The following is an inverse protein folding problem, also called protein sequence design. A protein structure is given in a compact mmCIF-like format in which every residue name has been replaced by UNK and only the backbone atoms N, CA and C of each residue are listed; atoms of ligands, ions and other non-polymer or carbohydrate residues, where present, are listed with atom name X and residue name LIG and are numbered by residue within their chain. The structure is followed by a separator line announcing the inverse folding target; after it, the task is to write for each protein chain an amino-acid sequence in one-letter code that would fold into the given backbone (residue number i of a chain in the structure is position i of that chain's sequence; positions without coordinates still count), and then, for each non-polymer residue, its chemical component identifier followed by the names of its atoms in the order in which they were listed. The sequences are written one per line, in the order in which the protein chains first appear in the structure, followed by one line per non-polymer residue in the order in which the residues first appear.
data_IF_780568219006
#
_entry.id   IF_780568219006
#
_cell.length_a   1.000
_cell.length_b   1.000
_cell.length_c   1.000
_cell.angle_alpha   90.00
_cell.angle_beta   90.00
_cell.angle_gamma   90.00
#
_symmetry.space_group_name_H-M   'P 1'
#
loop_
_entity.id
_entity.type
_entity.pdbx_description
1 polymer ?
#
# COMPACT_ATOMS: atom_id res chain seq x y z
N UNK A 1 15.16 -0.75 -14.80
CA UNK A 1 16.12 0.24 -13.92
C UNK A 1 15.33 1.18 -13.39
N UNK A 2 15.57 1.12 -11.97
CA UNK A 2 15.02 1.95 -10.70
C UNK A 2 15.10 3.15 -11.12
N UNK A 3 16.00 4.14 -11.74
CA UNK A 3 16.08 5.38 -12.14
C UNK A 3 15.01 5.64 -12.71
N UNK A 4 14.85 4.89 -14.13
CA UNK A 4 13.87 5.41 -14.95
C UNK A 4 12.18 5.14 -14.13
N UNK A 5 12.21 4.36 -13.04
CA UNK A 5 10.80 4.14 -12.81
C UNK A 5 10.75 5.27 -11.22
N UNK A 6 11.69 5.94 -11.17
CA UNK A 6 11.54 6.66 -10.00
C UNK A 6 11.66 8.44 -10.67
N UNK A 7 12.53 8.34 -12.05
CA UNK A 7 12.72 9.63 -12.82
C UNK A 7 11.68 10.17 -14.26
N UNK A 8 10.81 9.23 -14.69
CA UNK A 8 10.01 9.09 -15.65
C UNK A 8 8.58 9.30 -15.12
N UNK A 9 8.11 9.99 -15.94
CA UNK A 9 6.20 10.28 -15.91
C UNK A 9 5.83 8.97 -15.79
N UNK A 10 5.36 8.90 -14.38
CA UNK A 10 4.29 7.74 -14.82
C UNK A 10 2.76 7.76 -15.40
N UNK A 11 2.61 7.73 -16.55
CA UNK A 11 1.53 7.15 -17.52
C UNK A 11 1.49 8.31 -18.07
N UNK A 12 2.48 9.23 -18.34
CA UNK A 12 2.28 10.94 -19.02
C UNK A 12 2.29 11.87 -17.92
N UNK A 13 1.69 11.35 -16.29
CA UNK A 13 1.38 12.48 -15.60
C UNK A 13 2.18 13.46 -14.65
N UNK A 14 2.72 14.61 -14.85
CA UNK A 14 3.64 15.58 -14.67
C UNK A 14 4.24 14.73 -13.21
N UNK A 15 5.33 14.62 -13.16
CA UNK A 15 6.22 14.44 -12.03
C UNK A 15 6.78 15.70 -11.24
N UNK A 16 6.71 15.78 -9.82
CA UNK A 16 7.37 16.64 -9.24
C UNK A 16 9.18 16.48 -8.93
N UNK A 17 9.86 17.42 -9.30
CA UNK A 17 11.15 17.12 -8.72
C UNK A 17 11.08 17.06 -7.15
N UNK A 18 11.13 15.70 -6.43
CA UNK A 18 11.35 16.28 -5.02
C UNK A 18 12.69 16.14 -4.49
N UNK A 19 13.64 16.23 -5.15
CA UNK A 19 14.96 16.70 -4.80
C UNK A 19 15.44 18.26 -4.56
N UNK A 20 14.10 18.77 -4.87
CA UNK A 20 14.22 20.18 -4.59
C UNK A 20 13.79 20.60 -2.85
N UNK A 21 14.38 21.24 -2.48
CA UNK A 21 13.88 21.68 -0.74
C UNK A 21 12.45 22.57 -0.65
N UNK A 22 12.38 23.02 -1.73
CA UNK A 22 11.17 23.57 -2.29
C UNK A 22 10.19 22.89 -2.36
N UNK A 23 10.15 22.07 -3.24
CA UNK A 23 9.56 21.11 -3.21
C UNK A 23 8.84 20.20 -2.22
N UNK A 24 9.69 19.47 -1.75
CA UNK A 24 9.88 18.86 -0.01
C UNK A 24 8.94 19.18 1.06
N UNK A 25 9.17 20.87 1.06
CA UNK A 25 8.51 21.99 2.24
C UNK A 25 7.04 22.36 1.62
N UNK A 26 6.84 22.59 0.39
CA UNK A 26 5.30 22.44 0.19
C UNK A 26 4.60 21.44 0.39
N UNK A 27 5.45 20.09 -0.19
CA UNK A 27 4.42 18.94 0.19
C UNK A 27 4.17 18.87 1.55
N UNK A 28 4.98 18.78 2.62
CA UNK A 28 5.51 18.97 3.83
C UNK A 28 4.41 20.23 5.03
N UNK A 29 4.48 21.39 3.91
CA UNK A 29 3.25 22.35 4.38
C UNK A 29 1.69 21.50 4.06
N UNK A 30 1.62 21.27 2.87
CA UNK A 30 0.43 20.41 2.95
C UNK A 30 -0.03 19.35 4.29
N UNK A 31 0.70 18.54 4.49
CA UNK A 31 0.73 17.33 5.36
C UNK A 31 0.40 18.11 7.10
N UNK A 32 1.14 19.00 6.86
CA UNK A 32 0.74 19.89 8.44
C UNK A 32 -0.18 20.39 8.72
N UNK A 33 -0.95 21.29 6.95
CA UNK A 33 -2.49 21.64 7.27
C UNK A 33 -3.09 20.31 7.29
N UNK A 34 -2.98 19.27 6.96
CA UNK A 34 -4.25 18.15 7.22
C UNK A 34 -3.95 17.89 8.10
N UNK A 35 -3.04 17.88 9.38
CA UNK A 35 -2.84 17.54 10.49
C UNK A 35 -3.13 18.67 11.53
N UNK A 36 -3.29 19.85 10.81
CA UNK A 36 -4.35 21.00 11.68
C UNK A 36 -5.77 20.71 11.50
N UNK A 37 -6.02 20.39 10.75
CA UNK A 37 -7.23 19.63 10.43
C UNK A 37 -8.00 18.48 11.21
N UNK A 38 -7.03 17.53 11.75
CA UNK A 38 -7.24 16.21 12.42
C UNK A 38 -6.96 14.97 11.75
N UNK A 39 -6.66 15.04 10.37
CA UNK A 39 -5.62 13.94 9.93
C UNK A 39 -4.73 13.32 10.37
N UNK A 40 -4.57 12.22 10.58
CA UNK A 40 -3.79 11.12 11.62
C UNK A 40 -2.68 10.72 10.90
N UNK A 41 -2.88 10.20 10.22
CA UNK A 41 -2.24 9.37 9.35
C UNK A 41 -2.05 9.65 7.37
N UNK A 42 -0.99 9.31 6.73
CA UNK A 42 -1.03 9.13 5.12
C UNK A 42 -1.07 8.39 4.66
N UNK A 43 -1.89 7.94 3.25
CA UNK A 43 -1.32 6.80 2.77
C UNK A 43 -0.25 7.49 1.34
N UNK A 44 0.64 7.26 1.01
CA UNK A 44 1.78 8.22 0.13
C UNK A 44 1.56 6.82 -0.96
N UNK A 45 0.18 7.69 -2.08
CA UNK A 45 0.42 7.21 -3.35
C UNK A 45 1.83 7.05 -4.61
N UNK A 46 2.11 5.62 -5.16
CA UNK A 46 2.89 5.56 -5.94
C UNK A 46 4.31 5.85 -5.57
N UNK A 47 4.20 5.65 -3.96
CA UNK A 47 5.62 5.82 -3.34
C UNK A 47 6.71 4.65 -3.74
N UNK A 48 6.76 3.97 -5.14
CA UNK A 48 8.22 3.18 -5.56
C UNK A 48 8.42 4.10 -6.78
N UNK A 49 7.58 5.36 -7.18
CA UNK A 49 8.08 6.27 -8.17
C UNK A 49 8.43 7.04 -7.51
N UNK A 50 9.20 7.60 -6.32
CA UNK A 50 9.67 8.28 -5.90
C UNK A 50 10.88 7.53 -4.91
N UNK A 51 11.72 8.46 -4.66
CA UNK A 51 13.37 8.19 -3.96
C UNK A 51 12.89 7.80 -2.63
N UNK A 52 12.82 6.94 -1.73
CA UNK A 52 12.74 6.95 -0.74
C UNK A 52 13.64 8.10 0.41
N UNK A 53 14.95 8.54 -0.30
CA UNK A 53 15.57 9.57 0.69
C UNK A 53 14.64 11.19 0.21
N UNK A 54 13.97 10.99 -0.29
CA UNK A 54 13.23 12.03 -0.93
C UNK A 54 11.65 12.07 0.19
N UNK A 55 11.14 11.06 0.38
CA UNK A 55 9.87 10.73 1.35
C UNK A 55 9.94 10.96 2.49
N UNK A 56 11.49 10.13 3.20
CA UNK A 56 11.82 10.79 4.16
C UNK A 56 12.00 12.44 4.52
N UNK A 57 12.61 12.87 3.83
CA UNK A 57 12.59 14.03 3.94
C UNK A 57 11.48 15.11 3.81
N UNK A 58 10.48 14.81 3.52
CA UNK A 58 9.23 15.41 3.82
C UNK A 58 8.67 14.89 4.93
N UNK A 59 8.84 13.72 5.32
CA UNK A 59 8.06 13.04 6.79
C UNK A 59 8.79 13.81 7.58
N UNK A 60 10.05 14.08 7.61
CA UNK A 60 10.70 14.55 8.85
C UNK A 60 10.64 16.27 9.15
N UNK A 61 10.18 16.64 7.84
CA UNK A 61 9.40 17.96 8.33
C UNK A 61 8.03 17.92 8.71
N UNK A 62 6.98 16.61 8.53
CA UNK A 62 5.89 16.92 9.09
C UNK A 62 6.23 17.13 10.50
N UNK A 63 5.00 17.72 11.30
CA UNK A 63 4.83 17.97 12.54
C UNK A 63 4.13 16.62 13.63
N UNK A 64 4.08 16.58 14.52
CA UNK A 64 3.72 15.90 15.64
C UNK A 64 2.27 15.99 15.45
N UNK A 65 1.37 15.00 15.71
CA UNK A 65 0.20 14.56 16.01
C UNK A 65 -0.38 15.80 17.41
N UNK A 66 -1.27 16.60 17.48
CA UNK A 66 -1.67 17.11 18.44
C UNK A 66 -2.08 16.55 19.94
N UNK A 67 -2.29 14.85 20.36
CA UNK A 67 -2.65 13.98 20.77
C UNK A 67 -0.96 13.38 21.44
N UNK A 68 -0.08 13.91 20.34
CA UNK A 68 1.18 13.65 20.23
C UNK A 68 2.19 12.26 19.77
N UNK A 69 3.14 12.12 19.23
CA UNK A 69 3.43 11.27 18.27
C UNK A 69 3.24 11.65 16.75
N UNK A 70 4.09 10.82 16.09
CA UNK A 70 4.39 11.10 14.94
C UNK A 70 3.13 10.55 14.28
N UNK A 71 2.45 11.28 12.91
CA UNK A 71 1.47 10.75 11.53
C UNK A 71 1.77 9.29 11.33
N UNK A 72 0.53 8.27 11.25
CA UNK A 72 1.16 7.50 10.88
C UNK A 72 1.20 7.27 9.21
N UNK A 73 2.47 6.83 8.36
CA UNK A 73 2.17 6.48 7.01
C UNK A 73 2.22 5.24 6.79
N UNK A 74 1.81 4.78 5.37
CA UNK A 74 2.09 3.76 4.78
C UNK A 74 1.81 3.88 3.11
N UNK A 75 3.22 2.89 2.52
CA UNK A 75 3.43 3.74 0.98
C UNK A 75 2.88 2.43 0.13
N UNK A 76 2.61 3.13 -0.86
CA UNK A 76 1.85 2.17 -2.03
C UNK A 76 3.35 1.97 -2.88
N UNK A 77 3.73 0.24 -2.38
CA UNK A 77 4.81 0.23 -3.08
C UNK A 77 4.31 -1.59 -3.86
N UNK A 78 4.24 -1.58 -5.21
CA UNK A 78 3.93 -2.83 -5.42
C UNK A 78 4.78 -3.42 -6.18
N UNK A 79 5.12 -4.96 -5.04
CA UNK A 79 6.53 -5.61 -5.03
C UNK A 79 5.69 -6.78 -5.48
N UNK A 80 6.07 -7.59 -6.26
CA UNK A 80 5.48 -8.80 -6.59
C UNK A 80 6.66 -9.77 -6.56
N UNK A 81 8.07 -9.47 -6.61
CA UNK A 81 9.09 -9.55 -6.86
C UNK A 81 9.60 -9.67 -8.21
N UNK A 82 9.33 -9.23 -9.22
CA UNK A 82 9.11 -8.92 -10.45
C UNK A 82 10.14 -7.73 -11.19
N UNK A 83 10.41 -6.84 -10.21
CA UNK A 83 10.88 -5.61 -10.59
C UNK A 83 11.70 -5.32 -9.52
N UNK A 84 12.39 -3.81 -10.02
CA UNK A 84 14.22 -3.61 -9.41
C UNK A 84 13.62 -3.41 -8.14
N UNK A 85 12.37 -2.56 -7.82
CA UNK A 85 12.43 -1.98 -6.58
C UNK A 85 11.75 -2.64 -5.81
N UNK A 86 12.08 -2.88 -4.57
CA UNK A 86 11.42 -3.52 -3.44
C UNK A 86 11.19 -3.01 -2.24
N UNK A 87 10.53 -3.28 -1.11
CA UNK A 87 9.24 -2.58 -0.31
C UNK A 87 10.68 -2.70 0.81
N UNK A 88 11.54 -3.64 0.71
CA UNK A 88 12.73 -3.37 1.58
C UNK A 88 13.65 -1.77 1.51
N UNK A 89 12.92 -1.18 0.84
CA UNK A 89 13.82 0.63 0.60
C UNK A 89 12.73 1.41 1.26
N UNK A 90 11.83 1.14 1.26
CA UNK A 90 10.65 2.06 1.76
C UNK A 90 9.96 1.20 3.06
N UNK A 91 10.72 0.52 3.79
CA UNK A 91 10.09 -0.37 5.19
C UNK A 91 10.64 0.86 6.54
N UNK A 92 12.08 1.66 6.07
CA UNK A 92 12.39 2.12 7.45
C UNK A 92 11.43 3.79 7.35
N UNK A 93 10.77 3.85 6.04
CA UNK A 93 9.47 5.21 6.31
C UNK A 93 8.04 4.78 6.84
N UNK A 94 8.21 3.72 7.21
CA UNK A 94 6.45 3.45 7.63
C UNK A 94 5.98 1.71 7.48
N UNK A 95 4.90 1.73 7.39
CA UNK A 95 3.95 0.46 6.77
C UNK A 95 4.57 0.74 5.10
N UNK A 96 4.75 -0.87 4.32
CA UNK A 96 4.29 -0.16 3.09
C UNK A 96 3.24 -1.82 2.45
N UNK A 97 2.82 -1.58 1.37
CA UNK A 97 2.02 -2.41 0.98
C UNK A 97 2.17 -3.84 0.22
N UNK A 98 1.88 -4.64 1.22
CA UNK A 98 2.21 -6.39 1.25
C UNK A 98 1.19 -7.07 -0.29
N UNK A 99 1.63 -6.32 -1.57
CA UNK A 99 0.66 -6.91 -2.46
C UNK A 99 0.54 -8.21 -2.72
N UNK A 100 1.60 -9.33 -2.22
CA UNK A 100 2.18 -10.75 -2.34
C UNK A 100 1.30 -11.19 -1.47
N UNK A 101 0.43 -10.69 -0.52
CA UNK A 101 -0.19 -11.20 0.16
C UNK A 101 -1.72 -11.82 -0.25
N UNK A 102 -1.97 -10.65 -1.39
CA UNK A 102 -2.93 -10.69 -2.12
C UNK A 102 -3.42 -11.45 -2.59
N UNK A 103 -2.13 -12.19 -3.71
CA UNK A 103 -2.12 -13.55 -4.23
C UNK A 103 -1.98 -14.65 -3.05
N UNK A 104 -1.07 -14.97 -2.08
CA UNK A 104 -0.61 -15.71 -1.03
C UNK A 104 -1.96 -16.20 -0.86
N UNK A 105 -2.79 -14.92 0.21
CA UNK A 105 -4.03 -15.51 0.45
C UNK A 105 -4.63 -16.38 -0.24
N UNK A 106 -5.34 -15.78 -1.30
CA UNK A 106 -6.33 -16.40 -2.12
C UNK A 106 -5.92 -17.78 -2.50
N UNK A 107 -4.22 -18.38 -2.69
CA UNK A 107 -3.87 -19.28 -3.00
C UNK A 107 -4.49 -20.22 -1.63
N UNK A 108 -3.77 -19.70 -0.61
CA UNK A 108 -4.04 -20.49 1.35
C UNK A 108 -5.95 -20.78 1.02
N UNK A 109 -6.45 -19.69 0.82
CA UNK A 109 -8.00 -20.17 0.88
C UNK A 109 -8.60 -20.93 0.00
N UNK A 110 -8.08 -21.18 -1.04
CA UNK A 110 -8.03 -22.61 -2.12
C UNK A 110 -7.32 -24.18 -1.89
N UNK A 111 -6.45 -23.47 -0.93
CA UNK A 111 -5.73 -24.65 -0.16
C UNK A 111 -5.29 -24.50 0.72
N UNK A 112 -6.05 -24.85 1.81
CA UNK A 112 -6.37 -24.12 3.49
C UNK A 112 -4.52 -24.84 3.74
N UNK A 113 -4.32 -26.16 3.42
CA UNK A 113 -2.88 -26.20 3.74
C UNK A 113 -1.50 -25.57 3.34
N UNK A 114 -1.79 -24.51 2.54
CA UNK A 114 -0.87 -23.64 2.66
C UNK A 114 -1.02 -22.38 3.40
N UNK A 115 -2.03 -21.98 4.18
CA UNK A 115 -2.00 -21.27 5.50
C UNK A 115 -1.22 -21.23 6.22
N UNK A 116 -1.04 -22.11 6.86
CA UNK A 116 0.86 -22.60 7.48
C UNK A 116 1.52 -21.78 7.16
N UNK A 117 1.79 -21.66 5.77
CA UNK A 117 3.36 -21.07 5.31
C UNK A 117 3.20 -19.45 5.49
N UNK A 118 2.06 -18.52 6.04
CA UNK A 118 2.01 -17.15 6.31
C UNK A 118 2.82 -16.93 7.78
N UNK A 119 3.49 -17.91 8.09
CA UNK A 119 4.12 -17.67 9.50
C UNK A 119 5.53 -16.73 9.26
N UNK A 120 6.20 -18.01 8.43
CA UNK A 120 7.52 -17.50 7.92
C UNK A 120 7.73 -16.97 6.69
N UNK A 121 8.93 -16.50 6.55
CA UNK A 121 9.22 -15.80 5.65
C UNK A 121 9.26 -17.15 4.32
N UNK A 122 8.90 -18.10 4.54
CA UNK A 122 7.83 -19.15 3.57
C UNK A 122 7.29 -18.19 2.40
N UNK A 123 6.59 -17.32 2.59
CA UNK A 123 5.28 -16.90 1.42
C UNK A 123 6.51 -15.79 1.07
N UNK A 124 7.96 -15.22 1.61
CA UNK A 124 8.66 -14.20 1.11
C UNK A 124 8.23 -13.10 0.68
N UNK A 125 7.28 -12.43 2.09
CA UNK A 125 6.51 -11.05 2.48
C UNK A 125 7.35 -10.45 3.32
N UNK A 126 7.23 -8.99 3.11
CA UNK A 126 7.27 -8.24 4.51
C UNK A 126 7.61 -9.02 6.10
N UNK A 127 8.00 -8.33 6.72
CA UNK A 127 7.85 -8.43 7.89
C UNK A 127 6.41 -8.09 8.83
N UNK A 128 5.76 -8.39 9.68
CA UNK A 128 4.68 -7.79 9.99
C UNK A 128 5.22 -6.78 11.42
N UNK A 129 5.59 -6.42 11.13
CA UNK A 129 5.87 -4.65 11.80
C UNK A 129 5.99 -3.56 10.71
N UNK A 130 6.04 -4.26 9.49
CA UNK A 130 6.27 -3.03 8.01
C UNK A 130 5.24 -3.36 7.22
N UNK A 131 4.49 -4.59 7.76
CA UNK A 131 3.09 -5.11 6.51
C UNK A 131 2.07 -4.62 6.27
N UNK A 132 1.41 -3.84 5.70
CA UNK A 132 0.03 -3.22 5.37
C UNK A 132 -0.83 -4.51 4.65
N UNK A 133 -1.58 -4.79 4.90
CA UNK A 133 -1.74 -6.14 4.49
C UNK A 133 -3.02 -5.95 3.99
N UNK A 134 -4.14 -6.40 3.29
CA UNK A 134 -5.70 -6.60 2.46
C UNK A 134 -5.23 -7.64 1.40
N UNK A 135 -6.77 -8.22 1.76
CA UNK A 135 -7.07 -9.29 0.61
C UNK A 135 -7.39 -8.88 -1.12
N UNK A 136 -7.54 -7.41 -1.17
CA UNK A 136 -8.10 -7.01 -2.38
C UNK A 136 -7.86 -5.35 -2.24
N UNK A 137 -7.55 -4.10 -2.96
CA UNK A 137 -7.66 -2.99 -2.91
C UNK A 137 -7.96 -1.79 -3.89
N UNK A 138 -8.92 -1.19 -3.68
CA UNK A 138 -9.06 -0.03 -5.03
C UNK A 138 -8.95 -0.08 -6.36
N UNK A 139 -8.02 -0.62 -6.54
CA UNK A 139 -6.80 -1.04 -8.10
C UNK A 139 -6.91 -2.29 -8.41
N UNK A 140 -6.46 -3.05 -7.72
CA UNK A 140 -6.75 -4.43 -7.60
C UNK A 140 -7.55 -5.48 -8.32
N UNK A 141 -8.38 -5.08 -7.45
CA UNK A 141 -10.00 -5.59 -7.77
C UNK A 141 -10.60 -5.19 -9.12
N UNK A 142 -10.48 -4.63 -9.80
CA UNK A 142 -10.67 -3.28 -10.86
C UNK A 142 -9.49 -3.95 -12.43
N UNK A 143 -8.72 -5.06 -11.83
CA UNK A 143 -7.44 -5.13 -13.14
C UNK A 143 -6.42 -4.14 -12.98
N UNK A 144 -6.36 -3.13 -12.14
CA UNK A 144 -5.22 -2.33 -12.59
C UNK A 144 -4.08 -2.92 -11.00
N UNK A 145 -3.15 -1.75 -11.04
CA UNK A 145 -2.15 -2.16 -10.62
C UNK A 145 -2.09 -3.75 -9.46
N UNK A 146 -0.94 -4.19 -9.45
CA UNK A 146 -0.84 -5.36 -8.26
C UNK A 146 -2.03 -6.44 -8.37
N UNK A 147 -2.28 -6.86 -9.42
CA UNK A 147 -3.29 -7.63 -10.34
C UNK A 147 -2.46 -9.44 -9.64
N UNK A 148 -3.17 -10.36 -10.67
CA UNK A 148 -2.40 -11.50 -10.12
C UNK A 148 -3.81 -12.28 -10.23
N UNK A 149 -3.38 -13.60 -9.74
CA UNK A 149 -4.32 -14.22 -8.69
C UNK A 149 -5.19 -13.61 -7.65
N UNK A 150 -6.44 -13.36 -7.72
CA UNK A 150 -6.97 -12.48 -6.73
C UNK A 150 -8.15 -13.39 -5.97
N UNK A 151 -8.82 -12.85 -4.81
CA UNK A 151 -10.00 -12.85 -4.31
C UNK A 151 -10.93 -11.64 -4.08
N UNK A 152 -11.76 -11.29 -4.87
CA UNK A 152 -12.65 -10.22 -4.76
C UNK A 152 -14.07 -10.58 -4.12
N UNK A 153 -14.80 -8.89 -4.30
CA UNK A 153 -16.11 -9.65 -3.65
C UNK A 153 -16.67 -10.06 -4.58
N UNK A 154 -16.58 -10.31 -6.02
CA UNK A 154 -16.98 -10.93 -7.06
C UNK A 154 -17.15 -12.92 -7.02
N UNK A 155 -16.20 -13.08 -5.84
CA UNK A 155 -16.25 -14.60 -5.32
C UNK A 155 -16.83 -14.07 -3.85
N UNK A 156 -18.00 -14.08 -4.17
CA UNK A 156 -18.07 -13.27 -2.53
C UNK A 156 -18.07 -14.79 -1.02
N UNK A 157 -18.40 -15.86 -1.22
CA UNK A 157 -18.05 -17.13 0.19
C UNK A 157 -16.29 -16.95 0.22
N UNK A 158 -15.98 -17.08 -0.63
CA UNK A 158 -13.76 -17.22 -0.89
C UNK A 158 -13.42 -15.29 -0.01
N UNK A 159 -14.33 -14.60 -0.56
CA UNK A 159 -13.77 -13.34 0.28
C UNK A 159 -14.18 -13.20 1.52
N UNK A 160 -15.01 -13.81 1.99
CA UNK A 160 -15.44 -13.53 3.30
C UNK A 160 -14.49 -14.66 4.23
N UNK A 161 -13.95 -15.59 3.54
CA UNK A 161 -12.89 -16.39 4.10
C UNK A 161 -11.60 -15.63 4.30
N UNK A 162 -11.62 -15.08 3.10
CA UNK A 162 -9.96 -14.60 3.43
C UNK A 162 -10.17 -12.97 4.01
N UNK A 163 -11.13 -12.47 3.87
CA UNK A 163 -10.93 -11.73 5.20
C UNK A 163 -11.29 -11.55 6.40
N UNK A 164 -11.59 -12.51 6.78
CA UNK A 164 -12.22 -13.00 8.00
C UNK A 164 -11.18 -13.89 8.84
N UNK A 165 -10.06 -14.72 8.04
CA UNK A 165 -8.92 -15.33 8.25
C UNK A 165 -7.92 -14.00 8.47
N UNK A 166 -7.37 -13.08 7.84
CA UNK A 166 -6.87 -11.75 7.31
C UNK A 166 -7.21 -10.99 8.92
N UNK A 167 -8.30 -10.77 9.33
CA UNK A 167 -8.44 -10.16 10.40
C UNK A 167 -8.15 -10.72 11.78
N UNK A 168 -8.50 -12.41 11.83
CA UNK A 168 -7.73 -13.17 12.77
C UNK A 168 -6.49 -13.43 12.66
N UNK A 169 -5.69 -13.45 11.73
CA UNK A 169 -4.33 -13.70 11.71
C UNK A 169 -3.31 -12.39 11.91
N UNK A 170 -2.86 -12.31 13.09
CA UNK A 170 -1.88 -11.65 13.41
C UNK A 170 -0.13 -11.64 12.53
N UNK A 171 -1.08 -11.31 11.37
CA UNK A 171 0.42 -10.31 10.80
C UNK A 171 -0.34 -9.07 10.04
N UNK A 172 0.75 -8.28 10.19
CA UNK A 172 0.74 -6.82 9.44
C UNK A 172 -0.43 -5.83 10.12
N UNK A 173 -0.40 -4.86 9.44
CA UNK A 173 -1.56 -4.20 9.51
C UNK A 173 -2.74 -4.33 8.59
N UNK A 174 -4.04 -4.82 9.07
CA UNK A 174 -5.03 -4.95 7.94
C UNK A 174 -6.04 -4.19 7.70
N UNK A 175 -5.93 -4.06 6.73
CA UNK A 175 -7.26 -3.17 5.89
C UNK A 175 -8.25 -3.72 4.96
N UNK A 176 -9.22 -3.62 5.64
CA UNK A 176 -10.50 -4.44 4.69
C UNK A 176 -10.99 -3.24 3.47
N UNK A 177 -11.15 -3.86 2.29
CA UNK A 177 -11.58 -3.07 0.99
C UNK A 177 -13.15 -2.58 0.99
N UNK A 178 -14.12 -1.88 1.46
CA UNK A 178 -15.47 -1.20 0.84
C UNK A 178 -15.54 -1.39 -0.34
N UNK A 179 -15.90 -2.58 -0.60
CA UNK A 179 -16.27 -2.66 -2.16
C UNK A 179 -18.07 -2.69 -2.61
N UNK A 180 -18.20 -1.91 -3.59
CA UNK A 180 -19.71 -1.92 -4.11
C UNK A 180 -19.97 -2.43 -5.61
N UNK A 181 -21.01 -2.93 -6.25
CA UNK A 181 -20.82 -3.54 -7.47
C UNK A 181 -20.38 -2.41 -8.47
N UNK A 182 -19.81 -2.64 -9.38
CA UNK A 182 -19.33 -2.32 -11.00
C UNK A 182 -19.20 -3.01 -11.89
N UNK A 183 -20.12 -2.80 -12.81
CA UNK A 183 -19.59 -3.14 -14.44
C UNK A 183 -18.06 -2.53 -15.34
N UNK A 184 -17.70 -1.62 -15.17
CA UNK A 184 -16.80 -0.97 -16.04
C UNK A 184 -15.34 -0.63 -14.39
N UNK A 185 -14.17 -0.76 -15.20
CA UNK A 185 -12.76 0.11 -14.08
C UNK A 185 -12.88 1.42 -13.31
N UNK A 186 -13.59 2.21 -14.20
CA UNK A 186 -13.95 3.09 -14.11
C UNK A 186 -15.23 3.95 -13.03
N UNK A 187 -15.91 2.87 -13.05
CA UNK A 187 -17.44 3.08 -12.50
C UNK A 187 -17.31 3.49 -11.04
N UNK A 188 -17.81 5.12 -10.84
CA UNK A 188 -17.97 5.36 -9.60
C UNK A 188 -19.19 4.60 -9.13
N UNK A 189 -19.00 4.94 -7.79
CA UNK A 189 -19.88 4.36 -6.38
C UNK A 189 -21.65 4.72 -6.81
N UNK A 190 -22.58 3.63 -6.64
CA UNK A 190 -23.84 4.20 -7.02
C UNK A 190 -24.52 5.35 -5.96
N UNK A 191 -25.46 6.44 -6.81
CA UNK A 191 -25.79 7.62 -6.54
C UNK A 191 -27.29 7.00 -5.49
#
# INVERSE_FOLDING_TARGET
DPNNVRNCFLVGLTDLDQSQEYVRTKIAEFYNHCIDVGVAGFRIDAAKHMWPGDIKAIQDKTKDLPEGGRPFFYHEVIDQNDGAIKVGEYTPLGYVTEFRYCQKIAEGIRNFGMLHGVYDPGWGMTDSAHAFVFVDNHDNQRGHGGGGNLITHKTPRDYKMAVAFTLAYNYGFTRVMSSYYFQSSDQGPPH
#
